data_IF_856873193846
#
_entry.id   IF_856873193846
#
_cell.length_a   1.000
_cell.length_b   1.000
_cell.length_c   1.000
_cell.angle_alpha   90.00
_cell.angle_beta   90.00
_cell.angle_gamma   90.00
#
_symmetry.space_group_name_H-M   'P 1'
#
loop_
_entity.id
_entity.type
_entity.pdbx_description
1 polymer ?
#
# COMPACT_ATOMS: atom_id res chain seq x y z
N UNK A 1 67.45 -36.23 -7.77
CA UNK A 1 65.58 -36.44 -8.33
C UNK A 1 65.27 -36.07 -6.87
N UNK A 2 64.50 -34.96 -6.41
CA UNK A 2 63.26 -34.60 -7.38
C UNK A 2 62.35 -34.86 -6.75
N UNK A 3 61.19 -33.61 -5.59
CA UNK A 3 61.32 -32.71 -5.45
C UNK A 3 60.06 -32.14 -4.38
N UNK A 4 60.32 -31.21 -3.83
CA UNK A 4 59.18 -30.39 -3.16
C UNK A 4 57.58 -30.23 -4.11
N UNK A 5 56.50 -30.47 -3.68
CA UNK A 5 55.64 -29.72 -3.79
C UNK A 5 54.47 -29.54 -1.88
N UNK A 6 54.67 -28.35 -2.24
CA UNK A 6 53.96 -28.09 -0.99
C UNK A 6 52.20 -27.90 -1.37
N UNK A 7 51.05 -27.99 -1.14
CA UNK A 7 49.84 -27.42 -1.09
C UNK A 7 49.28 -26.99 -0.30
N UNK A 8 48.87 -25.58 -0.02
CA UNK A 8 47.91 -24.86 0.63
C UNK A 8 46.14 -25.10 0.28
N UNK A 9 45.48 -24.54 0.61
CA UNK A 9 44.15 -24.67 0.88
C UNK A 9 43.02 -24.63 -0.07
N UNK A 10 42.23 -25.53 -0.63
CA UNK A 10 41.13 -25.53 -1.56
C UNK A 10 40.46 -24.90 -1.14
N UNK A 11 40.17 -23.54 -1.95
CA UNK A 11 38.92 -22.43 -1.50
C UNK A 11 38.14 -23.15 -3.17
N UNK A 12 37.29 -23.26 -2.54
CA UNK A 12 36.37 -23.36 -4.32
C UNK A 12 35.43 -22.33 -5.28
N UNK A 13 35.26 -21.78 -5.74
CA UNK A 13 34.93 -20.80 -6.97
C UNK A 13 33.59 -20.15 -6.37
N UNK A 14 33.36 -20.67 -5.45
CA UNK A 14 31.12 -20.51 -5.70
C UNK A 14 30.98 -19.00 -5.23
N UNK A 15 32.00 -18.14 -5.01
CA UNK A 15 32.12 -16.58 -4.39
C UNK A 15 32.05 -15.94 -5.39
N UNK A 16 32.59 -16.06 -6.59
CA UNK A 16 32.31 -15.28 -8.02
C UNK A 16 31.34 -15.17 -8.99
N UNK A 17 30.26 -16.46 -8.97
CA UNK A 17 29.20 -16.17 -9.96
C UNK A 17 27.95 -15.63 -9.12
N UNK A 18 28.14 -15.85 -7.94
CA UNK A 18 26.77 -14.70 -6.98
C UNK A 18 26.87 -12.96 -7.12
N UNK A 19 28.53 -12.85 -7.24
CA UNK A 19 28.34 -11.44 -7.11
C UNK A 19 28.37 -10.69 -8.74
N UNK A 20 28.34 -11.42 -9.69
CA UNK A 20 28.29 -11.16 -10.72
C UNK A 20 26.56 -11.15 -11.01
N UNK A 21 25.68 -11.45 -10.82
CA UNK A 21 24.00 -11.48 -10.89
C UNK A 21 23.66 -10.70 -9.45
N UNK A 22 24.39 -10.16 -8.76
CA UNK A 22 24.09 -9.04 -7.69
C UNK A 22 24.05 -7.64 -8.43
N UNK A 23 25.82 -7.69 -9.08
CA UNK A 23 25.51 -6.31 -9.99
C UNK A 23 24.83 -6.03 -11.28
N UNK A 24 24.25 -7.17 -11.73
CA UNK A 24 23.29 -7.49 -12.40
C UNK A 24 21.77 -6.90 -12.17
N UNK A 25 21.35 -7.18 -10.84
CA UNK A 25 20.40 -6.68 -10.17
C UNK A 25 20.48 -5.21 -10.22
N UNK A 26 21.54 -5.22 -9.21
CA UNK A 26 22.11 -3.64 -9.17
C UNK A 26 21.80 -2.29 -10.20
N UNK A 27 22.21 -3.46 -11.63
CA UNK A 27 22.53 -2.23 -12.42
C UNK A 27 20.41 -2.27 -13.11
N UNK A 28 19.96 -3.38 -13.12
CA UNK A 28 18.61 -3.22 -13.80
C UNK A 28 18.05 -2.01 -12.72
N UNK A 29 18.47 -1.87 -11.29
CA UNK A 29 18.13 -1.44 -10.63
C UNK A 29 17.89 -0.03 -10.79
N UNK A 30 19.06 0.29 -11.20
CA UNK A 30 19.35 1.64 -11.22
C UNK A 30 19.08 2.35 -12.67
N UNK A 31 18.81 1.03 -13.89
CA UNK A 31 17.91 1.71 -15.22
C UNK A 31 16.61 1.34 -14.86
N UNK A 32 15.71 1.42 -13.83
CA UNK A 32 14.36 1.36 -13.80
C UNK A 32 14.51 2.94 -12.85
N UNK A 33 15.27 3.94 -12.17
CA UNK A 33 15.15 4.95 -12.36
C UNK A 33 15.28 6.18 -13.54
N UNK A 34 16.82 5.71 -14.22
CA UNK A 34 17.05 6.59 -14.86
C UNK A 34 16.66 6.24 -16.54
N UNK A 35 15.94 5.19 -16.85
CA UNK A 35 16.04 4.85 -18.53
C UNK A 35 14.64 4.25 -18.41
N UNK A 36 13.42 4.12 -17.36
CA UNK A 36 12.13 3.51 -17.69
C UNK A 36 12.01 2.85 -19.09
N UNK A 37 10.99 3.95 -19.83
CA UNK A 37 10.59 4.17 -21.29
C UNK A 37 11.62 2.82 -22.13
N UNK A 38 12.69 3.16 -22.23
CA UNK A 38 13.68 1.94 -22.89
C UNK A 38 13.63 0.70 -22.07
N UNK A 39 13.21 0.06 -20.91
CA UNK A 39 13.36 -0.62 -20.19
C UNK A 39 11.96 -1.45 -20.58
N UNK A 40 11.26 -0.47 -20.30
CA UNK A 40 9.24 -0.95 -21.23
C UNK A 40 9.52 -1.53 -22.51
N UNK A 41 10.19 -0.71 -23.37
CA UNK A 41 10.18 -1.05 -24.74
C UNK A 41 11.03 -2.41 -25.34
N UNK A 42 12.32 -2.41 -24.19
CA UNK A 42 12.75 -4.01 -24.59
C UNK A 42 11.88 -4.97 -24.00
N UNK A 43 11.68 -4.81 -22.72
CA UNK A 43 10.50 -6.17 -22.11
C UNK A 43 8.87 -6.46 -22.74
N UNK A 44 8.99 -5.27 -23.84
CA UNK A 44 7.77 -5.67 -24.66
C UNK A 44 7.92 -6.18 -25.73
N UNK A 45 9.57 -5.93 -26.73
CA UNK A 45 10.37 -6.23 -27.36
C UNK A 45 10.30 -8.30 -27.01
N UNK A 46 10.89 -7.93 -26.08
CA UNK A 46 11.33 -9.46 -25.71
C UNK A 46 9.48 -10.32 -25.03
N UNK A 47 8.56 -9.82 -24.71
CA UNK A 47 7.66 -10.18 -24.49
C UNK A 47 6.85 -10.96 -25.66
N UNK A 48 7.12 -10.50 -26.80
CA UNK A 48 6.09 -10.41 -28.31
C UNK A 48 6.32 -11.85 -29.10
N UNK A 49 8.14 -12.66 -28.63
CA UNK A 49 8.33 -14.01 -28.99
C UNK A 49 8.48 -14.71 -27.91
N UNK A 50 8.22 -14.33 -26.79
CA UNK A 50 8.23 -15.49 -25.99
C UNK A 50 6.83 -16.22 -25.67
N UNK A 51 7.50 -17.80 -25.08
CA UNK A 51 6.49 -19.02 -25.13
C UNK A 51 6.57 -19.27 -23.86
N UNK A 52 7.73 -19.28 -22.90
CA UNK A 52 7.27 -19.69 -21.36
C UNK A 52 6.13 -19.11 -20.93
N UNK A 53 5.62 -19.68 -19.84
CA UNK A 53 4.54 -19.20 -19.37
C UNK A 53 4.99 -18.46 -18.25
N UNK A 54 5.89 -18.76 -17.21
CA UNK A 54 6.80 -17.86 -16.21
C UNK A 54 7.59 -16.85 -16.69
N UNK A 55 8.12 -16.87 -18.19
CA UNK A 55 9.16 -15.28 -18.71
C UNK A 55 7.89 -14.62 -18.97
N UNK A 56 6.80 -15.18 -19.20
CA UNK A 56 5.81 -13.67 -19.72
C UNK A 56 5.22 -13.52 -18.83
N UNK A 57 4.66 -13.99 -18.00
CA UNK A 57 4.48 -13.57 -16.40
C UNK A 57 5.23 -12.36 -15.88
N UNK A 58 6.57 -12.89 -15.23
CA UNK A 58 7.51 -11.98 -15.35
C UNK A 58 7.50 -10.58 -16.17
N UNK A 59 7.49 -10.81 -17.35
CA UNK A 59 7.57 -9.59 -18.34
C UNK A 59 6.33 -8.76 -18.38
N UNK A 60 5.31 -9.19 -18.11
CA UNK A 60 4.09 -8.74 -17.85
C UNK A 60 4.04 -7.78 -16.86
N UNK A 61 4.64 -8.28 -15.65
CA UNK A 61 4.32 -8.03 -14.55
C UNK A 61 5.53 -6.61 -14.35
N UNK A 62 6.51 -6.67 -14.80
CA UNK A 62 7.37 -5.50 -15.03
C UNK A 62 6.82 -4.46 -15.60
N UNK A 63 6.48 -4.54 -17.32
CA UNK A 63 5.97 -3.74 -18.27
C UNK A 63 4.89 -3.23 -17.28
N UNK A 64 3.96 -4.11 -16.47
CA UNK A 64 2.73 -3.22 -15.88
C UNK A 64 3.17 -2.17 -14.52
N UNK A 65 3.86 -2.52 -13.86
CA UNK A 65 5.02 -1.87 -12.72
C UNK A 65 5.63 -0.40 -13.53
N UNK A 66 5.95 -0.55 -14.83
CA UNK A 66 6.50 0.23 -14.96
C UNK A 66 6.24 1.29 -15.89
N UNK A 67 4.81 0.68 -16.70
CA UNK A 67 3.94 1.83 -17.32
C UNK A 67 2.89 2.08 -16.06
N UNK A 68 3.48 3.38 -15.58
CA UNK A 68 2.75 4.01 -14.28
C UNK A 68 3.58 5.90 -14.94
N UNK A 69 2.08 6.79 -14.19
CA UNK A 69 2.54 8.06 -14.49
C UNK A 69 1.96 8.39 -13.14
N UNK A 70 2.83 8.40 -12.17
CA UNK A 70 2.64 8.98 -10.79
C UNK A 70 2.79 10.70 -10.56
N UNK A 71 3.35 11.44 -11.35
CA UNK A 71 3.40 12.60 -10.89
C UNK A 71 2.35 13.20 -11.69
N UNK A 72 1.44 12.37 -12.68
CA UNK A 72 0.68 13.25 -12.73
C UNK A 72 -1.12 13.02 -12.35
N UNK A 73 -1.12 14.48 -11.83
CA UNK A 73 -2.13 14.35 -10.56
C UNK A 73 -3.34 14.27 -11.21
N UNK A 74 -3.72 15.42 -12.72
CA UNK A 74 -5.38 15.90 -12.91
C UNK A 74 -5.87 14.95 -13.81
N UNK A 75 -6.64 14.92 -14.06
CA UNK A 75 -7.46 13.79 -14.58
C UNK A 75 -7.32 14.29 -16.16
N UNK A 76 -7.19 15.49 -16.79
CA UNK A 76 -6.52 15.63 -18.44
C UNK A 76 -5.28 15.32 -18.60
N UNK A 77 -4.55 15.14 -17.50
CA UNK A 77 -2.84 14.59 -17.15
C UNK A 77 -3.28 12.79 -17.78
N UNK A 78 -3.97 12.35 -16.92
CA UNK A 78 -4.29 10.75 -17.21
C UNK A 78 -5.36 10.44 -16.94
N UNK A 79 -5.98 10.20 -18.21
CA UNK A 79 -7.32 9.89 -18.25
C UNK A 79 -7.13 8.26 -18.22
N UNK A 80 -6.82 7.38 -18.42
CA UNK A 80 -6.81 6.27 -18.33
C UNK A 80 -6.51 5.83 -16.64
N UNK A 81 -6.25 6.37 -15.78
CA UNK A 81 -6.35 6.19 -14.29
C UNK A 81 -7.54 6.34 -13.98
N UNK A 82 -8.39 7.49 -14.70
CA UNK A 82 -9.36 7.79 -13.64
C UNK A 82 -11.27 6.90 -14.88
N UNK A 83 -10.15 5.84 -15.75
CA UNK A 83 -11.30 4.90 -16.37
C UNK A 83 -11.82 4.32 -15.21
N UNK A 84 -13.49 4.24 -14.95
CA UNK A 84 -14.51 3.21 -14.60
C UNK A 84 -15.07 4.36 -13.36
N UNK A 85 -14.36 5.68 -12.82
CA UNK A 85 -14.90 6.78 -11.66
C UNK A 85 -16.15 7.50 -12.21
N UNK A 86 -16.74 7.59 -11.50
CA UNK A 86 -17.79 9.18 -11.88
C UNK A 86 -16.97 10.27 -12.24
N UNK A 87 -17.85 11.15 -12.88
CA UNK A 87 -16.81 12.21 -13.43
C UNK A 87 -16.68 13.53 -12.39
N UNK A 88 -17.67 13.53 -11.20
CA UNK A 88 -17.11 14.40 -10.35
C UNK A 88 -15.73 14.49 -9.87
N UNK A 89 -14.73 13.44 -10.08
CA UNK A 89 -13.34 13.04 -10.09
C UNK A 89 -12.60 14.11 -11.02
N UNK A 90 -11.56 14.74 -10.61
CA UNK A 90 -10.70 15.68 -11.23
C UNK A 90 -9.52 15.48 -11.17
N UNK A 91 -9.34 15.12 -10.09
CA UNK A 91 -7.57 14.73 -9.71
C UNK A 91 -7.53 13.20 -8.93
N UNK A 92 -6.38 13.30 -8.72
CA UNK A 92 -6.51 11.23 -7.99
C UNK A 92 -6.49 11.85 -6.49
N UNK A 93 -5.88 12.98 -5.66
CA UNK A 93 -5.91 12.89 -4.37
C UNK A 93 -7.59 13.02 -3.84
N UNK A 94 -8.53 13.98 -4.62
CA UNK A 94 -9.54 13.75 -4.41
C UNK A 94 -10.58 12.72 -4.26
N UNK A 95 -9.89 12.04 -5.57
CA UNK A 95 -10.79 10.53 -5.15
C UNK A 95 -10.48 9.75 -4.29
N UNK A 96 -8.58 9.66 -3.74
CA UNK A 96 -8.04 9.16 -2.90
C UNK A 96 -8.90 9.23 -1.39
N UNK A 97 -8.70 10.82 -0.93
CA UNK A 97 -9.72 10.90 0.11
C UNK A 97 -10.66 10.89 0.22
N UNK A 98 -11.57 10.99 -1.16
CA UNK A 98 -12.84 10.53 -0.87
C UNK A 98 -13.26 8.72 -0.51
N UNK A 99 -11.85 8.19 -1.18
CA UNK A 99 -12.00 7.03 -0.70
C UNK A 99 -11.61 6.35 0.38
N UNK A 100 -10.99 6.95 1.14
CA UNK A 100 -10.52 6.85 2.71
C UNK A 100 -11.65 7.22 3.47
N UNK A 101 -12.15 8.33 2.90
CA UNK A 101 -13.77 8.19 3.79
C UNK A 101 -14.43 7.79 3.57
N UNK A 102 -14.90 6.84 2.21
CA UNK A 102 -15.51 5.57 2.29
C UNK A 102 -15.96 4.30 3.25
N UNK A 103 -14.06 4.37 3.50
CA UNK A 103 -14.08 3.37 4.14
C UNK A 103 -14.21 3.68 5.33
N UNK A 104 -13.77 4.82 5.87
CA UNK A 104 -14.01 5.13 7.63
C UNK A 104 -16.16 5.44 7.41
N UNK A 105 -16.44 5.70 6.58
CA UNK A 105 -18.11 5.39 6.98
C UNK A 105 -18.40 4.00 6.60
N UNK A 106 -17.95 3.29 5.64
CA UNK A 106 -18.00 1.73 5.94
C UNK A 106 -18.00 1.40 7.37
N UNK A 107 -16.59 1.48 8.17
CA UNK A 107 -16.94 0.98 9.56
C UNK A 107 -17.72 1.77 10.49
N UNK A 108 -18.07 2.80 10.28
CA UNK A 108 -19.27 3.72 10.90
C UNK A 108 -20.62 2.97 11.03
N UNK A 109 -20.57 2.35 9.70
CA UNK A 109 -22.02 1.33 9.35
C UNK A 109 -22.10 0.33 9.72
N UNK A 110 -20.74 -0.54 10.13
CA UNK A 110 -20.75 -1.66 10.65
C UNK A 110 -21.17 -1.13 12.59
N UNK A 111 -20.29 -0.67 12.52
CA UNK A 111 -20.67 -0.09 14.16
C UNK A 111 -22.10 -0.35 14.29
N UNK A 112 -22.57 0.85 13.77
CA UNK A 112 -24.16 1.24 13.44
C UNK A 112 -24.78 -0.28 13.54
N UNK A 113 -24.66 -1.08 12.38
CA UNK A 113 -25.47 -2.00 12.29
C UNK A 113 -25.16 -2.93 13.50
N UNK A 114 -24.16 -2.95 14.55
CA UNK A 114 -24.31 -4.02 15.60
C UNK A 114 -25.40 -3.76 16.60
N UNK A 115 -26.38 -2.42 16.62
CA UNK A 115 -26.97 -2.43 17.50
C UNK A 115 -28.12 -3.30 17.79
N UNK A 116 -28.52 -4.31 16.52
CA UNK A 116 -29.65 -5.43 16.64
C UNK A 116 -29.01 -6.32 17.51
N UNK A 117 -27.62 -6.84 17.96
CA UNK A 117 -26.73 -7.58 19.30
C UNK A 117 -26.72 -6.94 20.30
N UNK A 118 -27.20 -5.77 20.50
CA UNK A 118 -27.42 -4.40 21.99
C UNK A 118 -28.48 -4.97 22.36
N UNK A 119 -28.15 -5.22 23.72
CA UNK A 119 -29.25 -5.77 24.58
C UNK A 119 -30.44 -4.81 24.93
N UNK A 120 -31.76 -4.73 24.88
CA UNK A 120 -32.58 -3.79 24.57
C UNK A 120 -32.59 -2.48 24.90
N UNK A 121 -32.24 -2.54 26.72
CA UNK A 121 -31.66 -1.78 27.68
C UNK A 121 -30.91 -0.82 28.05
N UNK A 122 -30.12 -1.04 26.44
CA UNK A 122 -28.76 -0.50 26.11
C UNK A 122 -28.76 0.29 25.29
N UNK A 123 -29.46 -0.16 24.28
CA UNK A 123 -29.71 0.34 23.10
C UNK A 123 -29.65 1.96 22.81
N UNK A 124 -30.45 2.63 23.99
CA UNK A 124 -30.70 4.16 23.54
C UNK A 124 -29.39 4.84 23.77
N UNK A 125 -28.38 4.09 25.05
CA UNK A 125 -27.41 4.62 25.45
C UNK A 125 -25.98 4.47 24.16
N UNK A 126 -26.29 3.21 23.80
CA UNK A 126 -25.11 2.49 22.42
C UNK A 126 -25.84 3.84 20.95
N UNK A 127 -27.24 4.11 21.01
CA UNK A 127 -27.24 5.23 20.00
C UNK A 127 -26.70 6.51 20.15
N UNK A 128 -26.48 6.99 21.42
CA UNK A 128 -26.02 8.11 21.50
C UNK A 128 -24.38 8.06 21.44
N UNK A 129 -23.94 6.60 21.87
CA UNK A 129 -22.43 6.54 21.73
C UNK A 129 -21.96 6.90 20.27
N UNK A 130 -22.91 6.25 19.38
CA UNK A 130 -22.82 6.02 18.01
C UNK A 130 -22.61 7.52 17.56
N UNK A 131 -23.80 8.36 17.90
CA UNK A 131 -23.78 9.66 17.00
C UNK A 131 -22.85 10.36 17.46
N UNK A 132 -22.22 10.56 18.96
CA UNK A 132 -21.17 11.16 19.32
C UNK A 132 -19.83 10.80 18.13
N UNK A 133 -20.04 9.64 18.13
CA UNK A 133 -18.44 8.75 16.76
C UNK A 133 -18.84 9.68 15.51
N UNK A 134 -20.21 9.66 15.23
CA UNK A 134 -20.03 9.85 14.30
C UNK A 134 -19.49 11.74 13.48
N UNK A 135 -20.58 12.27 15.23
CA UNK A 135 -20.21 14.13 14.86
C UNK A 135 -18.70 13.78 14.86
N UNK A 136 -17.86 13.32 15.59
CA UNK A 136 -16.46 13.36 15.91
C UNK A 136 -15.97 13.26 14.74
N UNK A 137 -16.90 11.95 13.84
CA UNK A 137 -15.74 11.70 12.50
C UNK A 137 -16.00 12.69 11.60
N UNK A 138 -17.11 13.29 11.41
CA UNK A 138 -18.18 14.28 10.77
C UNK A 138 -16.97 15.78 10.97
N UNK A 139 -16.27 15.75 12.00
CA UNK A 139 -15.65 17.34 12.47
C UNK A 139 -14.23 16.88 11.96
N UNK A 140 -13.50 15.68 11.70
CA UNK A 140 -12.26 15.39 11.16
C UNK A 140 -12.72 14.82 9.85
N UNK A 141 -13.45 15.51 9.00
CA UNK A 141 -13.85 14.92 7.48
C UNK A 141 -13.57 12.88 7.44
N UNK A 142 -14.16 12.52 8.17
CA UNK A 142 -13.68 11.36 8.09
C UNK A 142 -11.90 10.54 7.44
N UNK A 143 -11.29 11.27 8.26
CA UNK A 143 -9.74 10.98 8.19
C UNK A 143 -9.51 10.75 6.96
N UNK A 144 -9.71 11.66 5.93
CA UNK A 144 -10.07 11.72 4.17
C UNK A 144 -8.34 12.42 4.00
N UNK A 145 -7.70 12.99 4.94
CA UNK A 145 -6.26 12.96 4.44
C UNK A 145 -5.06 12.05 4.46
N UNK A 146 -5.56 10.78 5.40
CA UNK A 146 -4.94 9.52 5.01
C UNK A 146 -4.08 8.71 3.79
N UNK A 147 -5.15 9.46 3.28
CA UNK A 147 -4.92 9.24 1.48
C UNK A 147 -4.99 9.88 0.42
N UNK A 148 -4.34 11.21 1.16
CA UNK A 148 -3.91 12.18 0.22
C UNK A 148 -2.47 12.66 0.47
N UNK A 149 -1.81 12.54 -0.76
CA UNK A 149 -0.50 12.83 -1.08
C UNK A 149 -0.12 14.33 -0.84
N UNK A 150 -1.13 15.15 -1.19
CA UNK A 150 -1.00 16.45 -1.13
C UNK A 150 -1.63 17.05 0.07
N UNK A 151 -1.81 16.10 1.36
CA UNK A 151 -1.89 16.59 2.67
C UNK A 151 -0.65 17.60 2.93
N UNK A 152 -0.78 18.79 3.29
CA UNK A 152 0.69 19.56 3.99
C UNK A 152 1.13 18.99 5.28
N UNK A 153 0.48 18.68 6.51
CA UNK A 153 1.12 17.68 7.42
C UNK A 153 1.12 16.10 7.40
N UNK A 154 2.33 15.89 6.91
CA UNK A 154 3.00 14.86 6.91
C UNK A 154 2.41 13.78 7.63
N UNK A 155 2.57 14.22 8.90
CA UNK A 155 1.79 13.14 10.13
C UNK A 155 0.05 13.06 10.03
N UNK A 156 -0.75 13.59 8.90
CA UNK A 156 -2.05 13.32 8.90
C UNK A 156 -2.47 13.05 7.43
N UNK A 157 -0.93 11.85 6.90
CA UNK A 157 -0.97 11.13 5.81
C UNK A 157 -0.42 9.88 5.72
N UNK A 158 -0.91 8.40 5.60
CA UNK A 158 -0.49 7.51 5.70
C UNK A 158 0.65 7.21 4.44
N UNK A 159 1.10 7.83 3.29
CA UNK A 159 1.94 8.01 2.45
C UNK A 159 2.85 8.91 2.11
N UNK A 160 4.08 9.10 1.60
CA UNK A 160 5.06 9.65 0.60
C UNK A 160 4.09 10.67 0.23
N UNK A 161 5.14 12.01 -0.55
CA UNK A 161 4.57 12.99 -1.27
C UNK A 161 4.10 12.50 -2.46
N UNK A 162 4.86 11.25 -2.72
CA UNK A 162 4.62 10.79 -4.14
C UNK A 162 3.37 10.10 -4.19
N UNK A 163 2.91 9.47 -3.01
CA UNK A 163 2.24 8.58 -2.62
C UNK A 163 1.95 6.75 -3.04
N UNK A 164 3.10 6.64 -1.93
CA UNK A 164 3.68 5.18 -1.78
C UNK A 164 3.13 4.71 -0.62
N UNK A 165 2.40 4.06 0.14
CA UNK A 165 2.20 2.98 1.02
C UNK A 165 2.72 2.37 1.45
N UNK A 166 3.06 2.35 2.54
CA UNK A 166 4.04 0.80 2.72
C UNK A 166 3.34 0.24 3.85
N UNK A 167 3.05 -1.13 3.81
CA UNK A 167 2.25 -2.11 4.97
C UNK A 167 3.14 -2.17 6.26
N UNK A 168 2.24 -1.72 7.30
CA UNK A 168 2.79 -1.97 8.51
C UNK A 168 2.80 -3.09 9.01
N UNK A 169 2.69 -4.33 8.54
CA UNK A 169 2.91 -5.33 9.28
C UNK A 169 1.64 -6.55 9.38
N UNK A 170 1.31 -7.54 9.90
CA UNK A 170 0.64 -8.03 10.30
C UNK A 170 0.33 -7.48 11.74
N UNK A 171 -0.85 -7.40 12.46
CA UNK A 171 -1.30 -6.79 14.20
C UNK A 171 -0.38 -7.14 14.85
N UNK A 172 0.60 -8.26 14.94
CA UNK A 172 1.64 -8.95 15.65
C UNK A 172 2.69 -8.50 15.48
N UNK A 173 3.16 -7.79 14.47
CA UNK A 173 4.57 -7.27 14.51
C UNK A 173 4.53 -5.83 14.09
N UNK A 174 5.53 -5.54 14.24
CA UNK A 174 6.46 -4.23 14.32
C UNK A 174 6.36 -3.81 12.79
N UNK A 175 6.57 -4.27 12.00
CA UNK A 175 7.39 -4.63 10.31
C UNK A 175 6.60 -5.55 9.40
N UNK A 176 6.27 -5.42 8.53
CA UNK A 176 6.08 -6.10 6.97
C UNK A 176 7.50 -7.00 6.95
N UNK A 177 7.18 -8.33 6.93
CA UNK A 177 8.34 -8.78 6.76
C UNK A 177 8.72 -9.04 5.16
N UNK A 178 7.57 -8.76 4.46
CA UNK A 178 7.67 -8.95 2.83
C UNK A 178 8.03 -7.66 2.41
N UNK A 179 7.80 -6.44 2.69
CA UNK A 179 8.30 -4.80 2.34
C UNK A 179 7.20 -4.73 1.56
N UNK A 180 5.91 -4.97 1.83
CA UNK A 180 4.72 -4.98 0.63
C UNK A 180 4.56 -2.84 1.00
N UNK A 181 4.43 -2.88 -0.48
CA UNK A 181 4.15 -1.17 -1.10
C UNK A 181 3.33 -1.31 -2.06
N UNK A 182 2.60 -0.16 -2.10
CA UNK A 182 1.52 0.10 -3.49
C UNK A 182 1.55 2.01 -3.51
N UNK A 183 1.39 2.00 -4.60
CA UNK A 183 1.29 3.80 -5.37
C UNK A 183 -0.20 3.56 -5.71
N UNK A 184 -1.00 4.19 -4.99
CA UNK A 184 -2.62 3.66 -6.12
C UNK A 184 -2.26 5.03 -6.88
N UNK A 185 -1.46 6.12 -7.12
CA UNK A 185 -1.79 7.33 -7.98
C UNK A 185 -0.91 6.58 -9.06
N UNK A 186 0.13 5.41 -9.20
CA UNK A 186 0.60 5.28 -10.15
C UNK A 186 -0.14 5.05 -11.66
N UNK A 187 -0.88 3.91 -11.64
CA UNK A 187 -1.76 3.59 -12.33
C UNK A 187 -3.06 3.16 -12.23
N UNK A 188 -4.41 2.92 -12.88
CA UNK A 188 -5.29 2.15 -12.99
C UNK A 188 -5.46 1.30 -11.93
N UNK A 189 -4.52 0.06 -12.21
CA UNK A 189 -5.01 -1.06 -11.48
C UNK A 189 -4.48 -1.54 -9.86
N UNK A 190 -3.44 -0.42 -9.93
CA UNK A 190 -2.83 -0.44 -8.30
C UNK A 190 -3.64 0.35 -7.73
N UNK A 191 -4.88 1.36 -8.31
CA UNK A 191 -5.62 1.90 -7.54
C UNK A 191 -6.80 0.96 -7.56
N UNK A 192 -6.85 0.06 -8.30
CA UNK A 192 -7.98 -1.01 -7.67
C UNK A 192 -7.26 -2.09 -7.14
N UNK A 193 -6.27 -2.55 -7.19
CA UNK A 193 -5.56 -3.20 -5.75
C UNK A 193 -5.48 -2.67 -4.40
N UNK A 194 -5.16 -0.88 -4.61
CA UNK A 194 -5.63 -0.74 -2.78
C UNK A 194 -7.01 -0.61 -2.18
N UNK A 195 -7.91 -1.06 -3.47
CA UNK A 195 -9.33 -1.55 -2.35
C UNK A 195 -9.36 -2.47 -1.47
N UNK A 196 -7.92 -3.76 -2.13
CA UNK A 196 -8.01 -4.84 -1.05
C UNK A 196 -6.41 -4.83 -0.13
N UNK A 197 -6.10 -3.55 -0.04
CA UNK A 197 -5.37 -3.01 1.14
C UNK A 197 -6.09 -2.66 2.27
N UNK A 198 -6.12 -3.55 3.11
CA UNK A 198 -6.90 -2.75 4.48
C UNK A 198 -6.53 -2.18 5.51
N UNK A 199 -6.96 -1.05 6.20
CA UNK A 199 -6.95 -0.44 7.39
C UNK A 199 -7.01 -1.45 8.50
N UNK A 200 -6.15 -2.56 8.73
CA UNK A 200 -6.63 -3.42 9.84
C UNK A 200 -6.15 -2.47 11.01
N UNK A 201 -7.52 -2.66 12.08
CA UNK A 201 -7.10 -2.64 13.40
C UNK A 201 -6.79 -3.76 14.30
N UNK A 202 -5.04 -2.83 15.05
CA UNK A 202 -4.25 -3.85 15.46
C UNK A 202 -5.11 -4.32 16.77
N UNK A 203 -5.89 -3.55 17.42
CA UNK A 203 -7.16 -4.14 18.23
C UNK A 203 -8.59 -4.76 17.46
N UNK A 204 -8.23 -5.79 17.18
CA UNK A 204 -9.63 -6.75 17.34
C UNK A 204 -10.52 -6.66 18.06
N UNK A 205 -10.71 -5.29 18.62
CA UNK A 205 -11.99 -5.66 20.12
C UNK A 205 -13.21 -6.49 18.92
N UNK A 206 -12.80 -7.82 19.93
CA UNK A 206 -14.10 -8.68 20.11
C UNK A 206 -14.94 -7.47 20.50
N UNK A 207 -16.45 -7.13 19.65
CA UNK A 207 -16.92 -6.43 20.53
C UNK A 207 -17.78 -7.05 21.70
N UNK A 208 -16.89 -6.93 23.10
CA UNK A 208 -17.31 -7.59 24.09
C UNK A 208 -18.29 -6.45 24.94
N UNK A 209 -19.49 -6.76 25.26
CA UNK A 209 -20.32 -5.84 25.58
C UNK A 209 -20.10 -5.43 27.35
N UNK A 210 -18.92 -5.58 27.90
CA UNK A 210 -18.33 -5.62 29.30
C UNK A 210 -17.06 -4.23 28.36
N UNK A 211 -17.74 -3.16 28.49
CA UNK A 211 -16.13 -1.91 28.48
C UNK A 211 -16.02 -1.43 29.80
N UNK A 212 -15.01 -1.66 30.19
CA UNK A 212 -14.59 -0.75 31.71
C UNK A 212 -14.02 0.80 31.28
N UNK A 213 -14.37 1.92 31.97
CA UNK A 213 -14.33 3.01 32.05
C UNK A 213 -12.68 3.39 31.77
N UNK A 214 -12.07 2.27 31.77
CA UNK A 214 -10.03 2.65 31.46
C UNK A 214 -9.79 2.89 30.09
N UNK A 215 -10.62 2.42 28.78
CA UNK A 215 -10.01 2.72 27.39
C UNK A 215 -9.90 4.42 27.11
N UNK A 216 -10.14 5.64 27.95
CA UNK A 216 -9.71 6.96 27.72
C UNK A 216 -8.28 7.21 27.96
N UNK A 217 -7.49 6.96 28.33
CA UNK A 217 -6.44 6.98 28.16
C UNK A 217 -5.57 6.51 27.07
N UNK A 218 -5.63 7.86 25.66
CA UNK A 218 -5.06 7.58 24.74
C UNK A 218 -3.49 7.31 25.17
N UNK A 219 -2.32 6.43 24.35
CA UNK A 219 -1.17 6.20 24.74
C UNK A 219 -0.48 7.63 23.99
N UNK A 220 -0.26 8.44 25.31
CA UNK A 220 0.48 9.16 24.63
C UNK A 220 2.16 8.38 23.76
N UNK A 221 2.22 8.79 22.74
CA UNK A 221 3.34 8.57 21.92
C UNK A 221 2.92 7.70 20.85
N UNK A 222 2.63 8.22 19.55
CA UNK A 222 3.36 8.02 18.06
C UNK A 222 3.17 8.68 17.42
N UNK A 223 4.31 8.76 16.99
CA UNK A 223 4.49 10.34 15.84
C UNK A 223 3.75 10.01 14.50
#
# INVERSE_FOLDING_TARGET
AGGDVSAGPGGGPWGQSWRGCASDIERLLAALCSQRDALVEAARKLLTDERAPRRQKLLADLIHNLSENILAEDKEDDKKWFEGLESRFKNKSSYMRHSCESRMRGYMREVSGFISNVHPAARDAYRGVIDLMAEKLKSVKYNGCYFDRREEEEAARLCTAEGWFSCQGPFDRDDCPCKHSINPYSNRESRILFSTWNLDHVYVQSVNPDLPDSCLSAPSGMV
#
